data_IF_755221648282
#
_entry.id   IF_755221648282
#
_cell.length_a   1.000
_cell.length_b   1.000
_cell.length_c   1.000
_cell.angle_alpha   90.00
_cell.angle_beta   90.00
_cell.angle_gamma   90.00
#
_symmetry.space_group_name_H-M   'P 1'
#
loop_
_entity.id
_entity.type
_entity.pdbx_description
1 polymer ?
#
# COMPACT_ATOMS: atom_id res chain seq x y z
N UNK A 1 34.55 41.82 10.61
CA UNK A 1 34.04 40.49 10.35
C UNK A 1 32.87 40.36 8.93
N UNK A 2 33.65 40.35 7.57
CA UNK A 2 33.00 40.06 6.41
C UNK A 2 33.65 38.69 6.05
N UNK A 3 33.06 37.31 6.08
CA UNK A 3 33.38 36.59 5.25
C UNK A 3 32.34 35.75 4.31
N UNK A 4 32.08 36.45 3.11
CA UNK A 4 31.31 36.24 1.88
C UNK A 4 31.76 35.30 1.02
N UNK A 5 30.58 34.19 0.43
CA UNK A 5 30.34 34.04 -0.74
C UNK A 5 31.18 31.98 -0.77
N UNK A 6 30.16 31.38 -0.88
CA UNK A 6 30.18 30.25 -1.78
C UNK A 6 30.99 30.11 -2.86
N UNK A 7 31.22 29.08 -3.22
CA UNK A 7 31.13 28.82 -4.83
C UNK A 7 31.66 27.36 -4.95
N UNK A 8 30.62 26.31 -5.03
CA UNK A 8 30.60 25.37 -6.24
C UNK A 8 31.06 23.75 -6.23
N UNK A 9 30.42 22.59 -5.60
CA UNK A 9 30.72 21.15 -5.70
C UNK A 9 30.42 20.96 -7.14
N UNK A 10 31.07 20.75 -7.91
CA UNK A 10 30.06 20.01 -9.04
C UNK A 10 29.83 18.72 -9.67
N UNK A 11 28.83 18.06 -9.34
CA UNK A 11 28.17 16.51 -9.64
C UNK A 11 28.84 15.90 -11.01
N UNK A 12 29.75 15.18 -11.06
CA UNK A 12 30.33 14.46 -12.24
C UNK A 12 28.97 13.16 -12.72
N UNK A 13 27.88 13.53 -13.85
CA UNK A 13 27.53 12.41 -14.85
C UNK A 13 26.66 11.05 -14.05
N UNK A 14 25.87 11.10 -14.32
CA UNK A 14 24.93 9.65 -14.56
C UNK A 14 25.41 8.89 -16.22
N UNK A 15 25.46 7.87 -16.17
CA UNK A 15 24.84 6.83 -17.42
C UNK A 15 25.28 5.29 -16.46
N UNK A 16 24.61 4.24 -17.18
CA UNK A 16 23.55 4.29 -18.24
C UNK A 16 22.87 2.62 -17.56
N UNK A 17 21.57 2.74 -17.43
CA UNK A 17 20.42 1.77 -17.49
C UNK A 17 20.43 1.12 -19.03
N UNK A 18 20.11 -0.05 -19.49
CA UNK A 18 19.58 -0.11 -20.61
C UNK A 18 19.54 -1.67 -20.62
N UNK A 19 19.29 -3.02 -19.97
CA UNK A 19 17.54 -3.33 -20.48
C UNK A 19 17.65 -3.49 -22.15
N UNK A 20 17.54 -4.70 -22.37
CA UNK A 20 16.92 -5.19 -23.92
C UNK A 20 16.99 -6.88 -23.58
N UNK A 21 15.95 -7.75 -23.17
CA UNK A 21 15.15 -8.14 -24.29
C UNK A 21 15.03 -9.10 -24.99
N UNK A 22 14.64 -10.43 -24.47
CA UNK A 22 14.14 -11.66 -25.43
C UNK A 22 13.38 -11.24 -26.68
N UNK A 23 13.54 -11.57 -27.63
CA UNK A 23 12.39 -12.72 -28.00
C UNK A 23 12.58 -13.90 -29.21
N UNK A 24 12.48 -14.91 -29.09
CA UNK A 24 12.60 -15.66 -29.81
C UNK A 24 12.13 -17.72 -29.79
N UNK A 25 10.98 -17.76 -30.92
CA UNK A 25 10.75 -19.10 -30.88
C UNK A 25 9.27 -19.20 -29.95
N UNK A 26 7.78 -18.79 -30.85
CA UNK A 26 7.32 -19.20 -32.05
C UNK A 26 7.43 -20.56 -31.93
N UNK A 27 5.87 -21.27 -32.20
CA UNK A 27 5.79 -21.73 -33.10
C UNK A 27 5.47 -23.44 -32.54
N UNK A 28 4.55 -24.06 -32.23
CA UNK A 28 4.36 -25.83 -31.99
C UNK A 28 3.00 -25.99 -31.15
N UNK A 29 1.62 -25.64 -31.69
CA UNK A 29 0.48 -26.72 -31.58
C UNK A 29 0.52 -27.71 -32.71
N UNK A 30 0.13 -28.93 -32.30
CA UNK A 30 -0.35 -29.61 -33.35
C UNK A 30 -1.65 -30.14 -32.54
N UNK A 31 -2.48 -29.68 -33.63
CA UNK A 31 -4.13 -30.00 -33.79
C UNK A 31 -4.50 -31.53 -32.87
N UNK A 32 -5.82 -31.79 -32.40
CA UNK A 32 -6.98 -32.53 -32.51
C UNK A 32 -6.68 -33.91 -31.59
N UNK A 33 -7.46 -33.88 -30.31
CA UNK A 33 -8.15 -35.69 -30.48
C UNK A 33 -9.50 -34.84 -30.01
N UNK A 34 -10.68 -35.22 -30.75
CA UNK A 34 -12.19 -34.98 -30.56
C UNK A 34 -11.75 -36.78 -29.82
N UNK A 35 -12.36 -37.34 -28.86
CA UNK A 35 -13.27 -38.15 -28.20
C UNK A 35 -13.72 -37.51 -27.10
N UNK A 36 -14.95 -37.61 -26.55
CA UNK A 36 -16.01 -38.31 -26.72
C UNK A 36 -16.09 -39.09 -25.71
N UNK A 37 -16.40 -39.01 -24.22
CA UNK A 37 -17.25 -39.51 -23.20
C UNK A 37 -17.40 -38.95 -21.80
N UNK A 38 -18.87 -39.20 -21.44
CA UNK A 38 -19.66 -38.64 -21.02
C UNK A 38 -19.35 -39.06 -19.43
N UNK A 39 -18.78 -38.01 -18.44
CA UNK A 39 -18.48 -38.15 -17.18
C UNK A 39 -20.26 -37.83 -16.66
N UNK A 40 -20.90 -38.72 -15.95
CA UNK A 40 -21.70 -38.78 -14.95
C UNK A 40 -21.75 -38.19 -14.24
N UNK A 41 -22.70 -36.90 -14.14
CA UNK A 41 -22.59 -36.23 -12.94
C UNK A 41 -23.07 -37.10 -11.35
N UNK A 42 -21.77 -37.06 -10.33
CA UNK A 42 -22.10 -37.40 -9.25
C UNK A 42 -23.43 -37.01 -8.30
N UNK A 43 -24.40 -37.37 -8.70
CA UNK A 43 -26.03 -36.95 -7.90
C UNK A 43 -25.25 -37.11 -6.34
N UNK A 44 -25.49 -36.35 -5.68
CA UNK A 44 -25.66 -36.35 -3.90
C UNK A 44 -24.23 -36.66 -3.62
N UNK A 45 -23.01 -35.61 -3.49
CA UNK A 45 -22.42 -35.08 -2.19
C UNK A 45 -22.72 -33.96 -1.61
N UNK A 46 -24.01 -33.72 -0.75
CA UNK A 46 -23.90 -32.78 0.40
C UNK A 46 -22.88 -32.58 1.30
N UNK A 47 -22.30 -31.69 0.77
CA UNK A 47 -21.02 -31.24 1.62
C UNK A 47 -21.56 -30.34 2.60
N UNK A 48 -21.57 -31.21 4.24
CA UNK A 48 -21.47 -30.12 5.41
C UNK A 48 -20.19 -28.84 5.44
N UNK A 49 -20.55 -27.84 4.46
CA UNK A 49 -19.31 -27.23 4.08
C UNK A 49 -20.19 -25.74 3.28
N UNK A 50 -21.25 -25.39 3.76
CA UNK A 50 -21.33 -23.96 3.15
C UNK A 50 -21.41 -23.08 4.51
N UNK A 51 -20.04 -22.64 4.42
CA UNK A 51 -20.02 -21.19 5.06
C UNK A 51 -20.68 -20.35 4.69
N UNK A 52 -21.01 -19.35 6.10
CA UNK A 52 -22.10 -18.25 5.51
C UNK A 52 -21.96 -17.98 4.29
N UNK A 53 -22.81 -17.80 3.45
CA UNK A 53 -23.08 -16.69 2.46
C UNK A 53 -23.48 -15.15 3.29
N UNK A 54 -21.69 -14.71 3.65
CA UNK A 54 -21.69 -13.38 4.09
C UNK A 54 -21.43 -12.23 3.04
N UNK A 55 -22.81 -12.18 2.59
CA UNK A 55 -22.79 -10.92 1.01
C UNK A 55 -23.99 -10.19 1.21
N UNK A 56 -23.63 -9.56 3.05
CA UNK A 56 -24.36 -8.42 2.99
C UNK A 56 -23.92 -7.64 4.11
N UNK A 57 -22.61 -6.54 3.04
CA UNK A 57 -22.24 -5.68 3.51
C UNK A 57 -22.33 -4.59 3.11
N UNK A 58 -23.36 -3.56 3.11
CA UNK A 58 -23.55 -2.40 3.25
C UNK A 58 -22.90 -1.67 1.98
N UNK A 59 -23.59 -1.54 0.57
CA UNK A 59 -23.71 -0.04 -0.18
C UNK A 59 -23.98 1.28 0.19
N UNK A 60 -22.85 1.20 1.59
CA UNK A 60 -23.33 3.09 2.08
C UNK A 60 -22.09 3.25 2.62
N UNK A 61 -21.00 3.58 1.82
CA UNK A 61 -20.00 4.25 1.82
C UNK A 61 -19.34 4.48 0.50
N UNK A 62 -19.25 6.04 0.14
CA UNK A 62 -18.77 6.08 -0.97
C UNK A 62 -17.13 6.26 -0.64
N UNK A 63 -16.69 6.13 0.42
CA UNK A 63 -15.33 5.72 1.20
C UNK A 63 -14.88 4.59 0.85
N UNK A 64 -13.68 4.03 1.11
CA UNK A 64 -13.19 2.89 1.32
C UNK A 64 -13.24 2.81 2.50
N UNK A 65 -12.99 1.09 3.72
CA UNK A 65 -12.72 0.94 4.87
C UNK A 65 -11.27 1.22 5.25
N UNK A 66 -10.98 1.37 6.17
CA UNK A 66 -9.15 1.92 6.84
C UNK A 66 -8.77 0.99 6.96
N UNK A 67 -7.79 0.30 6.51
CA UNK A 67 -6.78 -1.15 6.61
C UNK A 67 -6.28 -0.67 8.24
N UNK A 68 -5.99 -1.81 8.44
CA UNK A 68 -5.23 -2.18 9.60
C UNK A 68 -3.97 -1.50 10.11
N UNK A 69 -3.50 -1.41 8.94
CA UNK A 69 -1.97 -0.82 8.64
C UNK A 69 -2.17 0.17 7.19
N UNK A 70 -1.42 1.45 7.10
CA UNK A 70 -1.53 2.44 6.28
C UNK A 70 -0.29 3.03 6.07
N UNK A 71 0.06 2.82 5.09
CA UNK A 71 1.24 4.22 5.02
C UNK A 71 1.21 5.49 3.69
N UNK A 72 1.68 6.48 4.02
CA UNK A 72 1.63 7.25 2.88
C UNK A 72 2.95 7.28 1.56
N UNK A 73 3.90 6.10 2.12
CA UNK A 73 4.45 6.07 0.78
C UNK A 73 4.41 5.14 -0.40
N UNK A 74 4.69 5.43 -1.70
CA UNK A 74 4.11 4.81 -2.58
C UNK A 74 4.97 3.80 -2.88
N UNK A 75 5.92 3.41 -2.42
CA UNK A 75 6.95 2.29 -2.54
C UNK A 75 6.69 1.24 -1.37
N UNK A 76 5.67 1.23 -0.41
CA UNK A 76 4.94 0.47 0.32
C UNK A 76 4.22 -0.08 -0.15
N UNK A 77 4.27 -1.83 0.96
CA UNK A 77 3.04 -3.02 -0.02
C UNK A 77 1.87 -2.08 0.79
N UNK A 78 1.90 -1.49 1.75
CA UNK A 78 0.48 -0.60 2.69
C UNK A 78 0.12 0.47 1.82
N UNK A 79 1.02 1.00 1.19
CA UNK A 79 0.25 2.04 0.10
C UNK A 79 -1.68 1.75 -0.93
N UNK A 80 -2.31 2.48 -0.11
CA UNK A 80 -3.64 2.39 -0.92
C UNK A 80 -4.36 3.68 -0.97
N UNK A 81 -4.21 4.09 -2.55
CA UNK A 81 -4.52 5.29 -3.57
C UNK A 81 -5.99 6.09 -3.00
N UNK A 82 -6.60 4.60 -2.90
CA UNK A 82 -8.01 5.18 -2.77
C UNK A 82 -8.58 5.65 -1.51
N UNK A 83 -7.51 5.63 -0.46
CA UNK A 83 -8.40 5.89 0.66
C UNK A 83 -7.35 7.58 0.84
N UNK A 84 -6.27 7.60 0.03
CA UNK A 84 -5.74 9.58 -0.27
C UNK A 84 -5.99 10.30 -1.02
N UNK A 85 -7.35 9.55 -1.71
CA UNK A 85 -8.34 10.31 -2.60
C UNK A 85 -9.12 11.12 -1.84
N UNK A 86 -9.29 10.39 -0.53
CA UNK A 86 -10.04 11.44 0.63
C UNK A 86 -9.24 12.07 1.80
N UNK A 87 -9.74 13.29 2.64
CA UNK A 87 -8.90 13.57 3.81
C UNK A 87 -9.08 12.85 4.56
N UNK A 88 -7.75 12.28 5.07
CA UNK A 88 -7.73 11.17 6.07
C UNK A 88 -6.70 11.66 7.14
N UNK A 89 -7.59 12.39 8.58
CA UNK A 89 -7.18 12.22 9.77
C UNK A 89 -7.12 10.89 10.77
N UNK A 90 -5.91 11.39 11.93
CA UNK A 90 -5.95 10.12 12.75
C UNK A 90 -6.08 10.46 14.16
N UNK A 91 -7.01 10.07 14.97
CA UNK A 91 -6.91 10.37 16.36
C UNK A 91 -6.02 9.25 17.30
N UNK A 92 -5.08 9.79 17.67
CA UNK A 92 -4.38 9.15 18.76
C UNK A 92 -4.72 9.81 20.41
N UNK A 93 -4.96 9.18 20.97
CA UNK A 93 -5.60 9.35 22.80
C UNK A 93 -6.20 10.70 22.63
N UNK A 94 -7.32 10.55 21.66
CA UNK A 94 -8.14 11.46 21.54
C UNK A 94 -7.89 13.18 20.61
N UNK A 95 -6.37 12.99 20.70
CA UNK A 95 -5.31 14.01 19.59
C UNK A 95 -5.36 14.01 18.31
N UNK A 96 -6.03 14.70 17.72
CA UNK A 96 -5.86 14.80 16.51
C UNK A 96 -4.55 15.28 15.62
N UNK A 97 -4.58 14.31 14.56
CA UNK A 97 -2.89 14.11 13.97
C UNK A 97 -2.74 13.90 12.48
N UNK A 98 -2.86 14.73 11.37
CA UNK A 98 -3.23 15.39 10.02
C UNK A 98 -1.93 14.88 9.67
N UNK A 99 -0.77 15.01 9.89
CA UNK A 99 0.70 14.27 9.38
C UNK A 99 0.92 13.47 9.55
N UNK A 100 0.63 12.21 9.56
CA UNK A 100 1.01 10.91 9.55
C UNK A 100 1.51 10.45 8.35
N UNK A 101 2.54 9.55 8.65
CA UNK A 101 3.30 9.17 7.57
C UNK A 101 2.86 7.41 7.31
N UNK A 102 2.92 7.08 8.68
CA UNK A 102 2.51 5.36 8.67
C UNK A 102 1.49 4.97 10.06
N UNK A 103 0.31 4.22 10.06
CA UNK A 103 -0.23 4.12 11.23
C UNK A 103 -0.68 2.65 11.08
N UNK A 104 -0.68 1.89 12.06
CA UNK A 104 -0.78 0.72 12.61
C UNK A 104 -2.32 0.68 13.99
N UNK A 105 -3.62 0.12 13.83
CA UNK A 105 -4.54 0.16 14.75
C UNK A 105 -3.99 -1.01 14.86
N UNK A 106 -4.12 -2.42 14.91
CA UNK A 106 -4.36 -3.75 15.93
C UNK A 106 -2.90 -3.12 16.52
N UNK A 107 -1.39 -2.46 16.63
CA UNK A 107 -0.42 -2.45 17.04
C UNK A 107 -0.58 -1.25 18.03
N UNK A 108 -1.62 -0.54 17.79
CA UNK A 108 -2.02 0.48 18.47
C UNK A 108 -0.94 1.63 17.87
N UNK A 109 -0.11 1.96 16.87
CA UNK A 109 1.25 3.29 16.80
C UNK A 109 0.72 3.89 15.88
N UNK A 110 1.33 5.06 15.78
CA UNK A 110 1.49 6.31 14.31
C UNK A 110 3.06 6.87 14.36
N UNK A 111 3.25 6.91 13.40
CA UNK A 111 4.26 7.48 12.51
C UNK A 111 4.46 8.68 11.77
N UNK A 112 5.05 9.60 13.11
CA UNK A 112 5.14 11.37 12.46
C UNK A 112 6.46 11.66 12.37
N UNK A 113 6.25 12.50 11.19
CA UNK A 113 7.69 13.72 10.88
C UNK A 113 7.46 14.31 12.42
N UNK A 114 8.90 14.13 13.31
CA UNK A 114 9.26 15.32 14.17
C UNK A 114 9.72 16.44 13.70
N UNK A 115 8.09 17.25 13.61
CA UNK A 115 8.19 18.75 13.31
C UNK A 115 9.09 19.17 12.15
N UNK A 116 10.17 20.13 12.65
CA UNK A 116 10.90 20.77 11.83
C UNK A 116 12.74 20.09 11.92
N UNK A 117 13.18 18.58 12.75
CA UNK A 117 13.83 18.44 13.33
C UNK A 117 14.33 17.70 11.91
N UNK A 118 15.09 17.91 11.12
CA UNK A 118 15.39 16.63 10.11
C UNK A 118 17.15 15.96 10.17
N UNK A 119 17.17 14.76 9.53
CA UNK A 119 18.41 13.89 9.82
C UNK A 119 19.77 14.38 9.51
N UNK A 120 20.76 13.78 9.16
CA UNK A 120 22.14 14.10 8.45
C UNK A 120 21.73 14.69 7.69
N UNK A 121 21.12 13.63 5.97
CA UNK A 121 20.52 13.78 5.03
C UNK A 121 19.28 14.83 4.69
N UNK A 122 18.56 15.57 5.49
CA UNK A 122 17.71 16.16 5.16
C UNK A 122 16.08 15.65 5.32
N UNK A 123 16.09 14.31 6.09
CA UNK A 123 15.33 13.44 6.37
C UNK A 123 14.30 14.04 7.11
N UNK A 124 13.13 13.89 6.98
CA UNK A 124 12.37 14.46 8.31
C UNK A 124 12.57 13.22 9.45
N UNK A 125 13.27 13.58 10.59
CA UNK A 125 13.15 12.28 11.62
C UNK A 125 11.79 11.82 11.92
N UNK A 126 11.30 10.58 12.07
CA UNK A 126 10.21 9.90 12.70
C UNK A 126 10.02 9.80 13.98
N UNK A 127 9.38 10.14 14.59
CA UNK A 127 8.84 9.81 15.39
C UNK A 127 7.70 8.58 15.92
N UNK A 128 8.02 7.44 16.64
CA UNK A 128 6.97 6.34 16.96
C UNK A 128 6.18 6.86 18.21
N UNK A 129 4.89 7.00 17.86
CA UNK A 129 3.64 7.34 19.18
C UNK A 129 3.01 6.14 19.31
N UNK A 130 2.55 5.22 20.47
CA UNK A 130 1.83 5.02 20.91
C UNK A 130 0.13 5.22 21.51
N UNK A 131 -0.70 4.53 21.15
CA UNK A 131 -1.85 4.46 22.24
C UNK A 131 -3.24 4.33 20.84
N UNK A 132 -4.11 4.31 21.37
CA UNK A 132 -5.37 4.30 20.48
C UNK A 132 -6.02 4.66 19.63
N UNK A 133 -5.31 4.44 18.19
CA UNK A 133 -5.37 5.03 16.84
C UNK A 133 -6.59 4.80 16.10
N UNK A 134 -7.33 5.84 16.14
CA UNK A 134 -8.49 5.66 15.29
C UNK A 134 -8.25 6.84 14.94
N UNK A 135 -8.33 6.22 12.78
CA UNK A 135 -8.51 6.56 11.56
C UNK A 135 -9.92 7.61 11.19
N UNK A 136 -10.33 8.74 10.63
CA UNK A 136 -11.46 9.19 10.60
C UNK A 136 -11.20 9.80 8.64
N UNK A 137 -12.05 9.85 8.59
CA UNK A 137 -11.94 11.02 7.22
C UNK A 137 -12.58 12.55 7.52
N UNK A 138 -12.59 13.33 6.71
CA UNK A 138 -12.57 14.62 7.19
C UNK A 138 -13.47 15.50 6.02
#
# INVERSE_FOLDING_TARGET
>A
MRCSRRQRYQPGASAAVGERRHPGRTTGLPRRRRLSEGRPAPKGLSWPGRYPIIAAMNDTAQRPSFPDRLSVDPRSPHYVAAIFEFDVGIKLNGKEFNNVSEYCISEGWIKIPAGRALDRKGNPMMTKLKGQVEPFYR
#
